data_IF_697357461291
#
_entry.id   IF_697357461291
#
_cell.length_a   1.000
_cell.length_b   1.000
_cell.length_c   1.000
_cell.angle_alpha   90.00
_cell.angle_beta   90.00
_cell.angle_gamma   90.00
#
_symmetry.space_group_name_H-M   'P 1'
#
loop_
_entity.id
_entity.type
_entity.pdbx_description
1 polymer ?
#
# COMPACT_ATOMS: atom_id res chain seq x y z
N UNK A 1 -37.95 15.37 20.60
CA UNK A 1 -37.26 14.31 19.76
C UNK A 1 -36.80 14.62 18.73
N UNK A 2 -37.60 15.82 18.18
CA UNK A 2 -37.41 16.28 16.66
C UNK A 2 -35.87 17.20 16.61
N UNK A 3 -35.85 18.29 17.99
CA UNK A 3 -34.49 18.75 17.75
C UNK A 3 -33.34 18.45 17.78
N UNK A 4 -33.20 17.69 19.03
CA UNK A 4 -31.70 17.33 19.13
C UNK A 4 -31.17 16.29 17.79
N UNK A 5 -32.28 15.47 17.03
CA UNK A 5 -31.49 14.62 15.84
C UNK A 5 -31.16 15.73 14.78
N UNK A 6 -31.71 16.75 14.42
CA UNK A 6 -31.64 17.83 13.60
C UNK A 6 -29.76 18.65 14.10
N UNK A 7 -30.00 18.73 15.06
CA UNK A 7 -28.46 19.45 15.61
C UNK A 7 -27.84 18.25 15.81
N UNK A 8 -27.68 17.17 16.06
CA UNK A 8 -26.60 15.90 15.84
C UNK A 8 -26.71 15.68 14.01
N UNK A 9 -27.19 15.76 13.27
CA UNK A 9 -27.17 15.92 11.96
C UNK A 9 -26.15 16.82 11.31
N UNK A 10 -26.69 18.27 11.53
CA UNK A 10 -25.52 19.50 11.40
C UNK A 10 -24.35 19.33 11.74
N UNK A 11 -24.20 18.84 13.29
CA UNK A 11 -23.08 18.37 13.66
C UNK A 11 -22.18 17.16 12.63
N UNK A 12 -22.98 16.31 12.73
CA UNK A 12 -22.26 15.29 11.48
C UNK A 12 -21.88 15.57 10.18
N UNK A 13 -22.95 16.30 9.30
CA UNK A 13 -22.49 17.17 8.62
C UNK A 13 -21.21 17.98 8.13
N UNK A 14 -21.04 18.81 9.35
CA UNK A 14 -19.56 19.62 9.59
C UNK A 14 -18.46 18.49 10.18
N UNK A 15 -18.66 17.70 10.56
CA UNK A 15 -17.36 17.19 10.58
C UNK A 15 -16.47 16.24 9.40
N UNK A 16 -18.16 16.15 8.19
CA UNK A 16 -17.12 15.30 7.04
C UNK A 16 -16.04 15.91 5.88
N UNK A 17 -16.34 17.28 6.14
CA UNK A 17 -15.08 17.90 5.54
C UNK A 17 -13.78 17.64 6.47
N UNK A 18 -13.73 17.92 7.19
CA UNK A 18 -12.36 17.79 8.39
C UNK A 18 -11.96 16.44 8.30
N UNK A 19 -12.69 15.54 8.36
CA UNK A 19 -12.35 14.17 7.82
C UNK A 19 -11.23 13.77 6.41
N UNK A 20 -12.23 14.28 5.65
CA UNK A 20 -11.70 14.16 4.00
C UNK A 20 -10.39 14.80 3.74
N UNK A 21 -10.19 16.19 4.77
CA UNK A 21 -9.01 16.96 4.69
C UNK A 21 -7.93 16.52 5.72
N UNK A 22 -8.33 15.46 6.38
CA UNK A 22 -7.32 15.02 7.50
C UNK A 22 -6.28 13.57 6.44
N UNK A 23 -7.30 12.84 5.70
CA UNK A 23 -7.09 11.89 4.74
C UNK A 23 -6.53 12.33 3.80
N UNK A 24 -6.67 13.62 2.98
CA UNK A 24 -6.17 14.25 1.80
C UNK A 24 -4.20 14.34 2.27
N UNK A 25 -4.09 14.86 3.26
CA UNK A 25 -2.93 15.67 4.70
C UNK A 25 -2.42 14.11 4.35
N UNK A 26 -2.69 12.95 4.97
CA UNK A 26 -1.94 12.23 5.21
C UNK A 26 -1.57 10.97 3.69
N UNK A 27 -2.36 10.91 3.30
CA UNK A 27 -1.99 10.43 1.98
C UNK A 27 -0.67 11.28 0.70
N UNK A 28 -0.43 12.93 1.22
CA UNK A 28 0.13 13.81 0.89
C UNK A 28 1.57 13.07 1.57
N UNK A 29 1.10 13.44 2.50
CA UNK A 29 2.63 13.02 3.42
C UNK A 29 3.25 11.68 3.35
N UNK A 30 2.53 11.01 3.17
CA UNK A 30 2.90 9.32 2.67
C UNK A 30 3.96 9.89 1.56
N UNK A 31 2.94 10.05 0.41
CA UNK A 31 4.01 10.70 -0.96
C UNK A 31 5.10 11.27 -0.82
N UNK A 32 5.26 11.94 0.04
CA UNK A 32 6.33 13.07 0.45
C UNK A 32 7.46 12.04 1.23
N UNK A 33 6.84 10.96 1.95
CA UNK A 33 8.08 9.96 2.44
C UNK A 33 8.50 9.20 1.55
N UNK A 34 7.38 9.05 0.55
CA UNK A 34 8.21 7.95 -0.65
C UNK A 34 8.90 8.37 -1.64
N UNK A 35 8.69 10.16 -1.82
CA UNK A 35 9.80 10.34 -2.99
C UNK A 35 10.69 10.68 -2.22
N UNK A 36 10.99 11.51 -0.63
CA UNK A 36 12.16 11.48 -0.19
C UNK A 36 13.00 10.12 0.30
N UNK A 37 12.65 8.70 0.24
CA UNK A 37 13.14 7.61 0.77
C UNK A 37 13.36 7.31 2.12
N UNK A 38 13.04 8.49 3.00
CA UNK A 38 12.58 8.72 4.41
C UNK A 38 10.89 8.06 5.23
N UNK A 39 11.37 7.64 6.19
CA UNK A 39 10.29 7.33 6.82
C UNK A 39 9.27 6.38 6.40
N UNK A 40 9.57 5.41 5.19
CA UNK A 40 8.53 4.51 4.48
C UNK A 40 8.09 3.32 5.19
N UNK A 41 8.26 3.12 6.34
CA UNK A 41 7.70 2.19 7.12
C UNK A 41 6.15 3.53 7.53
N UNK A 42 6.47 4.70 8.07
CA UNK A 42 5.66 5.38 8.19
C UNK A 42 4.33 5.60 7.45
N UNK A 43 5.02 5.72 6.25
CA UNK A 43 4.36 6.03 4.86
C UNK A 43 3.04 4.18 4.30
N UNK A 44 4.02 3.21 4.83
CA UNK A 44 2.98 1.94 5.12
C UNK A 44 2.39 1.89 5.74
N UNK A 45 2.35 2.21 7.42
CA UNK A 45 1.16 1.94 8.40
C UNK A 45 0.42 2.87 8.20
N UNK A 46 0.48 4.13 7.34
CA UNK A 46 -0.76 5.37 7.50
C UNK A 46 -1.75 4.92 6.52
N UNK A 47 -0.57 4.38 5.00
CA UNK A 47 -2.11 4.02 4.66
C UNK A 47 -3.08 2.46 4.63
N UNK A 48 -2.11 1.87 5.28
CA UNK A 48 -3.02 0.51 6.08
C UNK A 48 -4.24 0.86 7.06
N UNK A 49 -3.60 1.72 7.63
CA UNK A 49 -4.37 2.38 8.89
C UNK A 49 -5.86 3.31 8.06
N UNK A 50 -5.59 3.91 6.78
CA UNK A 50 -6.28 4.35 5.98
C UNK A 50 -7.44 3.48 4.99
N UNK A 51 -6.81 1.70 4.90
CA UNK A 51 -7.31 0.80 4.34
C UNK A 51 -8.08 0.34 5.24
N UNK A 52 -8.07 0.25 6.59
CA UNK A 52 -8.45 -0.70 7.71
C UNK A 52 -10.06 -0.40 7.61
N UNK A 53 -10.79 0.76 7.62
CA UNK A 53 -12.04 1.52 6.83
C UNK A 53 -12.65 1.48 5.84
N UNK A 54 -13.65 0.61 5.87
CA UNK A 54 -14.08 -0.04 4.40
C UNK A 54 -14.06 0.92 4.03
N UNK A 55 -14.63 2.46 4.01
CA UNK A 55 -15.15 3.52 2.87
C UNK A 55 -13.28 3.69 2.13
N UNK A 56 -12.95 2.99 2.75
CA UNK A 56 -10.96 3.90 1.92
C UNK A 56 -10.58 2.65 0.76
N UNK A 57 -11.24 1.31 1.22
CA UNK A 57 -11.00 0.11 -0.03
C UNK A 57 -10.80 0.37 -0.90
N UNK A 58 -12.00 1.53 -1.71
CA UNK A 58 -12.38 1.32 -3.50
C UNK A 58 -11.41 2.29 -3.67
N UNK A 59 -10.28 3.37 -2.64
CA UNK A 59 -9.80 4.51 -3.15
C UNK A 59 -8.37 4.23 -3.45
N UNK A 60 -8.64 4.19 -5.14
CA UNK A 60 -7.10 3.86 -5.84
C UNK A 60 -5.61 4.54 -5.84
N UNK A 61 -6.07 5.71 -5.30
CA UNK A 61 -4.82 6.88 -4.46
C UNK A 61 -4.06 6.17 -3.39
N UNK A 62 -4.87 5.77 -2.11
CA UNK A 62 -4.61 5.09 -1.22
C UNK A 62 -3.60 3.75 -1.66
N UNK A 63 -4.12 2.94 -1.81
CA UNK A 63 -3.44 1.75 -2.75
C UNK A 63 -1.72 2.05 -3.35
N UNK A 64 -2.18 2.58 -4.60
CA UNK A 64 -0.99 3.38 -5.15
C UNK A 64 0.13 3.48 -4.37
N UNK A 65 -0.15 4.53 -2.81
CA UNK A 65 0.91 5.15 -2.47
C UNK A 65 1.24 4.10 -1.36
N UNK A 66 0.67 3.34 -1.27
CA UNK A 66 1.15 1.77 0.08
C UNK A 66 1.70 1.15 -0.94
N UNK A 67 1.50 0.69 -2.36
CA UNK A 67 2.36 0.06 -3.61
C UNK A 67 3.82 0.51 -3.19
N UNK A 68 4.01 2.43 -3.58
CA UNK A 68 4.77 2.84 -4.26
C UNK A 68 5.64 2.74 -2.77
N UNK A 69 5.24 2.51 -1.67
CA UNK A 69 6.03 2.61 -0.59
C UNK A 69 6.67 1.42 0.03
N UNK A 70 6.04 0.21 -0.24
CA UNK A 70 6.45 -0.84 0.08
C UNK A 70 7.44 -1.38 -1.03
N UNK A 71 7.28 -0.98 -2.05
CA UNK A 71 8.74 -1.23 -3.47
C UNK A 71 9.24 -0.06 -2.85
N UNK A 72 9.56 1.04 -2.86
CA UNK A 72 10.92 1.85 -1.90
C UNK A 72 11.74 1.17 -0.92
N UNK A 73 10.86 0.41 -0.11
CA UNK A 73 11.25 -0.57 1.44
C UNK A 73 12.00 -1.51 1.05
N UNK A 74 11.24 -2.07 -0.35
CA UNK A 74 12.27 -3.34 -0.79
C UNK A 74 13.01 -3.11 -1.38
N UNK A 75 13.56 -1.75 -2.30
CA UNK A 75 14.45 -1.42 -3.32
C UNK A 75 15.70 -0.79 -1.98
N UNK A 76 15.12 -0.09 -1.12
CA UNK A 76 16.00 0.09 0.12
C UNK A 76 17.12 -0.90 0.59
N UNK A 77 15.93 -1.86 0.84
CA UNK A 77 16.54 -3.07 1.75
C UNK A 77 17.35 -3.87 0.63
N UNK A 78 17.06 -4.09 -0.69
CA UNK A 78 17.96 -5.07 -1.82
C UNK A 78 19.54 -4.51 -2.11
N UNK A 79 19.02 -2.93 -2.45
CA UNK A 79 20.00 -1.77 -1.69
C UNK A 79 21.47 -2.28 -1.21
N UNK A 80 21.26 -2.15 0.32
CA UNK A 80 21.82 -2.34 1.20
C UNK A 80 22.20 -3.91 1.42
N UNK A 81 21.75 -5.27 0.99
CA UNK A 81 22.23 -6.72 0.65
C UNK A 81 22.88 -6.50 -0.28
N UNK A 82 22.77 -5.86 -1.50
CA UNK A 82 23.81 -5.65 -2.79
C UNK A 82 25.32 -5.21 -2.22
N UNK A 83 25.54 -4.04 -1.17
CA UNK A 83 26.19 -3.38 -0.63
C UNK A 83 26.72 -3.94 0.09
N UNK A 84 26.38 -5.16 0.38
CA UNK A 84 27.19 -6.13 1.31
C UNK A 84 26.88 -5.55 3.03
N UNK A 85 25.88 -4.69 3.38
CA UNK A 85 25.91 -4.06 4.08
C UNK A 85 24.89 -4.59 5.07
N UNK A 86 24.47 -4.39 6.88
CA UNK A 86 23.73 -5.52 7.43
C UNK A 86 22.60 -5.13 7.10
N UNK A 87 21.98 -6.29 6.28
CA UNK A 87 20.46 -6.38 6.43
C UNK A 87 19.86 -7.76 6.62
N UNK A 88 19.04 -7.54 7.32
CA UNK A 88 18.00 -9.04 7.20
C UNK A 88 17.59 -9.74 5.83
N UNK A 89 18.20 -10.72 5.58
CA UNK A 89 17.87 -11.21 4.38
C UNK A 89 15.71 -11.68 4.32
N UNK A 90 15.74 -12.06 5.73
CA UNK A 90 13.56 -12.04 6.09
C UNK A 90 12.74 -11.24 5.93
N UNK A 91 13.73 -9.51 5.64
CA UNK A 91 12.54 -8.48 5.90
C UNK A 91 12.49 -8.40 4.20
N UNK A 92 13.55 -8.77 3.49
CA UNK A 92 13.56 -9.08 1.75
C UNK A 92 12.59 -9.73 1.23
N UNK A 93 12.42 -11.36 1.85
CA UNK A 93 11.35 -12.13 1.68
C UNK A 93 9.86 -11.95 2.39
N UNK A 94 9.65 -11.55 3.56
CA UNK A 94 8.72 -10.70 3.85
C UNK A 94 7.96 -9.37 2.94
N UNK A 95 8.85 -8.34 2.71
CA UNK A 95 8.35 -7.14 2.29
C UNK A 95 8.19 -7.60 0.24
N UNK A 96 9.07 -8.75 -0.19
CA UNK A 96 8.17 -9.43 -1.31
C UNK A 96 7.06 -10.00 -1.01
N UNK A 97 6.68 -10.72 -0.21
CA UNK A 97 5.57 -11.40 0.21
C UNK A 97 4.39 -10.20 -0.16
N UNK A 98 4.74 -9.36 0.65
CA UNK A 98 3.78 -8.06 0.82
C UNK A 98 3.35 -7.15 -0.14
N UNK A 99 4.22 -7.00 -1.20
CA UNK A 99 4.52 -6.87 -2.58
C UNK A 99 3.48 -7.16 -3.54
N UNK A 100 3.86 -8.97 -3.53
CA UNK A 100 2.90 -9.80 -4.04
C UNK A 100 1.57 -9.43 -3.97
N UNK A 101 1.12 -9.58 -2.32
CA UNK A 101 -0.26 -9.22 -2.18
C UNK A 101 -0.83 -7.99 -2.48
N UNK A 102 -0.48 -6.97 -2.23
CA UNK A 102 -1.01 -5.54 -1.89
C UNK A 102 -0.79 -5.19 -3.56
N UNK A 103 0.30 -5.41 -4.56
CA UNK A 103 -0.25 -5.12 -5.87
C UNK A 103 -1.37 -6.14 -6.52
N UNK A 104 -1.37 -7.07 -5.94
CA UNK A 104 -2.22 -8.20 -6.69
C UNK A 104 -3.51 -7.76 -6.20
N UNK A 105 -3.95 -7.37 -5.08
CA UNK A 105 -4.86 -6.34 -4.30
C UNK A 105 -5.28 -5.20 -5.55
N UNK A 106 -4.35 -4.35 -5.65
CA UNK A 106 -4.56 -3.32 -6.49
C UNK A 106 -4.64 -3.21 -8.05
N UNK A 107 -4.25 -4.08 -8.58
CA UNK A 107 -4.91 -5.25 -10.11
C UNK A 107 -6.19 -4.76 -10.00
N UNK A 108 -6.91 -6.02 -8.98
CA UNK A 108 -8.21 -5.96 -8.95
C UNK A 108 -9.16 -4.81 -9.27
N UNK A 109 -8.29 -3.60 -8.42
CA UNK A 109 -9.10 -2.33 -9.10
C UNK A 109 -9.03 -1.57 -9.98
N UNK A 110 -7.54 -1.61 -10.25
CA UNK A 110 -6.68 -1.00 -11.49
C UNK A 110 -7.72 -1.12 -12.98
N UNK A 111 -8.39 -2.31 -12.91
CA UNK A 111 -8.89 -3.38 -13.70
C UNK A 111 -10.29 -3.23 -14.19
N UNK A 112 -11.35 -2.04 -13.06
CA UNK A 112 -12.52 -2.18 -12.60
C UNK A 112 -12.86 -0.71 -14.19
N UNK A 113 -14.31 -1.25 -14.18
CA UNK A 113 -14.93 -0.17 -15.26
C UNK A 113 -15.13 1.33 -14.68
N UNK A 114 -14.47 2.21 -15.10
CA UNK A 114 -15.22 3.27 -15.00
C UNK A 114 -16.44 3.39 -15.33
N UNK A 115 -17.16 4.66 -14.72
CA UNK A 115 -18.91 4.94 -14.74
C UNK A 115 -19.41 4.85 -16.47
N UNK A 116 -18.56 4.90 -17.48
CA UNK A 116 -18.83 4.93 -18.87
C UNK A 116 -18.41 2.93 -19.06
N UNK A 117 -18.25 2.27 -18.33
CA UNK A 117 -18.02 1.33 -19.08
C UNK A 117 -16.26 0.56 -19.18
N UNK A 118 -15.85 1.32 -19.22
CA UNK A 118 -14.29 1.27 -19.64
C UNK A 118 -13.31 0.85 -18.74
N UNK A 119 -12.45 -0.01 -19.31
CA UNK A 119 -11.42 -0.20 -18.40
C UNK A 119 -9.87 0.46 -19.09
N UNK A 120 -9.35 0.59 -18.10
CA UNK A 120 -8.09 1.17 -17.95
C UNK A 120 -7.38 0.67 -17.31
N UNK A 121 -6.52 -0.35 -17.44
CA UNK A 121 -5.73 -0.81 -16.65
C UNK A 121 -4.33 0.32 -16.65
N UNK A 122 -4.23 1.39 -16.36
CA UNK A 122 -3.15 2.41 -16.30
C UNK A 122 -2.05 2.13 -15.31
N UNK A 123 -1.79 1.03 -14.29
CA UNK A 123 -0.45 0.28 -13.57
C UNK A 123 -0.28 -1.00 -13.80
N UNK A 124 -0.85 -1.88 -14.52
CA UNK A 124 -0.75 -2.84 -14.57
C UNK A 124 0.75 -3.62 -14.75
N UNK A 125 0.86 -3.09 -16.17
CA UNK A 125 2.20 -3.71 -17.22
C UNK A 125 3.68 -3.49 -16.64
N UNK A 126 3.05 -2.36 -15.40
CA UNK A 126 4.69 -1.34 -15.13
C UNK A 126 4.68 -2.45 -13.34
N UNK A 127 3.19 -3.13 -13.16
CA UNK A 127 3.36 -3.55 -11.56
C UNK A 127 3.75 -5.17 -11.81
N UNK A 128 3.29 -5.57 -12.99
CA UNK A 128 3.39 -6.96 -13.28
C UNK A 128 5.32 -7.61 -13.69
N UNK A 129 5.59 -6.08 -14.63
CA UNK A 129 6.96 -5.94 -14.56
C UNK A 129 7.57 -6.01 -13.56
N UNK A 130 7.55 -5.03 -12.70
CA UNK A 130 7.99 -5.36 -11.35
C UNK A 130 8.01 -6.84 -10.46
N UNK A 131 7.38 -7.12 -10.46
CA UNK A 131 6.89 -8.23 -9.74
C UNK A 131 7.62 -9.44 -10.29
N UNK A 132 7.85 -9.06 -11.87
CA UNK A 132 8.12 -10.66 -12.68
C UNK A 132 10.05 -10.18 -11.98
N UNK A 133 10.71 -8.89 -11.87
CA UNK A 133 11.81 -8.95 -11.62
C UNK A 133 12.29 -8.87 -10.25
N UNK A 134 11.31 -9.45 -8.65
CA UNK A 134 11.52 -10.00 -7.56
C UNK A 134 11.19 -10.88 -7.61
N UNK A 135 10.23 -11.93 -8.62
CA UNK A 135 9.88 -13.25 -8.76
C UNK A 135 11.12 -14.57 -7.31
N UNK A 136 12.27 -13.80 -8.25
CA UNK A 136 13.47 -14.69 -7.48
C UNK A 136 13.83 -15.25 -5.98
N UNK A 137 13.09 -13.58 -5.68
CA UNK A 137 13.10 -13.59 -4.01
C UNK A 137 11.84 -14.12 -3.36
N UNK A 138 10.84 -14.15 -3.69
CA UNK A 138 9.67 -15.46 -3.44
C UNK A 138 10.08 -16.28 -3.61
N UNK A 139 10.34 -16.71 -3.97
CA UNK A 139 11.00 -18.52 -4.33
C UNK A 139 11.99 -18.53 -2.92
N UNK A 140 12.98 -18.19 -3.29
CA UNK A 140 14.42 -18.18 -1.79
C UNK A 140 13.43 -17.99 -0.69
N UNK A 141 12.54 -17.15 -0.38
CA UNK A 141 12.05 -16.93 0.68
C UNK A 141 10.81 -18.72 1.22
N UNK A 142 10.77 -18.41 -0.23
CA UNK A 142 9.58 -20.11 0.07
C UNK A 142 10.52 -21.41 0.38
N UNK A 143 11.93 -21.27 -0.30
CA UNK A 143 12.99 -22.61 0.34
C UNK A 143 14.21 -21.81 1.41
N UNK A 144 13.70 -20.68 1.89
CA UNK A 144 14.19 -20.62 3.05
C UNK A 144 13.56 -20.71 4.35
N UNK A 145 12.04 -20.39 4.31
CA UNK A 145 11.30 -20.92 5.27
C UNK A 145 10.68 -22.34 5.70
N UNK A 146 10.67 -22.66 4.20
CA UNK A 146 10.89 -24.39 4.43
C UNK A 146 11.94 -25.37 4.88
N UNK A 147 13.10 -24.65 4.62
CA UNK A 147 14.53 -24.95 5.33
C UNK A 147 14.45 -25.14 6.45
N UNK A 148 13.70 -23.76 7.44
CA UNK A 148 13.39 -23.78 8.83
C UNK A 148 12.51 -24.30 9.39
N UNK A 149 11.51 -25.02 8.64
CA UNK A 149 10.39 -25.34 8.96
C UNK A 149 9.19 -24.22 9.59
N UNK A 150 9.35 -23.16 8.82
CA UNK A 150 8.49 -22.44 9.45
C UNK A 150 7.24 -22.08 8.63
N UNK A 151 6.24 -22.68 8.44
CA UNK A 151 5.51 -22.26 7.45
C UNK A 151 4.40 -21.16 7.91
N UNK A 152 4.04 -20.75 6.58
CA UNK A 152 2.93 -19.35 7.18
C UNK A 152 1.49 -19.94 6.69
#
# INVERSE_FOLDING_TARGET
MKLSNRLALLALLLLLPLVLCAQKKQIQTARDQVKSGKDLAKAVASMQGLLSDSANRQNPRIWLVLCDALKAQYEQSNERLYLKQATDTTTIFSLTMRLFETLSAFDSLDVRPDSKGRVRAEHRERHAAFLHSIRPNLFNGGVFYTRKRQYA
#
